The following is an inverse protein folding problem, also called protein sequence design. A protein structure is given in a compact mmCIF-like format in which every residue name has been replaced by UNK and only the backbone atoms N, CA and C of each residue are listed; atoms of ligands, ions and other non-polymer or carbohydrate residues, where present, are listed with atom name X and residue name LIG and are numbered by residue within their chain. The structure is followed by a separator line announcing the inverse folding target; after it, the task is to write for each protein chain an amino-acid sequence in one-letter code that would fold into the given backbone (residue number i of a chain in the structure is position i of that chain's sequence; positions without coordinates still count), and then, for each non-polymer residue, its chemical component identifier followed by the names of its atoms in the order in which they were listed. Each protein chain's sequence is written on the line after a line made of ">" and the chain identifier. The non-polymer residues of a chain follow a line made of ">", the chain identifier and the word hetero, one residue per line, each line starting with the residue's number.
data_IF_685027847644
#
_entry.id   IF_685027847644
#
_cell.length_a   1.000
_cell.length_b   1.000
_cell.length_c   1.000
_cell.angle_alpha   90.00
_cell.angle_beta   90.00
_cell.angle_gamma   90.00
#
_symmetry.space_group_name_H-M   'P 1'
#
loop_
_entity.id
_entity.type
_entity.pdbx_description
1 polymer ?
#
# COMPACT_ATOMS: atom_id res chain seq x y z
N UNK A 1 2.66 -20.51 -34.16
CA UNK A 1 3.43 -20.37 -33.00
C UNK A 1 2.81 -20.41 -31.89
N UNK A 2 3.32 -21.35 -30.92
CA UNK A 2 2.72 -20.74 -29.31
C UNK A 2 3.20 -19.56 -28.86
N UNK A 3 1.78 -18.67 -28.59
CA UNK A 3 1.80 -17.31 -28.20
C UNK A 3 2.60 -17.53 -26.78
N UNK A 4 4.17 -16.64 -26.67
CA UNK A 4 4.43 -16.57 -25.39
C UNK A 4 4.16 -16.23 -24.65
N UNK A 5 3.90 -16.73 -23.46
CA UNK A 5 3.74 -16.21 -22.35
C UNK A 5 3.82 -14.88 -21.58
N UNK A 6 3.01 -13.73 -21.37
CA UNK A 6 3.12 -12.46 -20.77
C UNK A 6 3.93 -13.19 -19.07
N UNK A 7 4.85 -12.07 -18.96
CA UNK A 7 5.82 -12.49 -17.35
C UNK A 7 5.62 -11.06 -17.01
N UNK A 8 4.96 -10.98 -15.73
CA UNK A 8 4.86 -9.79 -15.09
C UNK A 8 5.82 -9.33 -13.61
N UNK A 9 5.97 -8.38 -13.11
CA UNK A 9 6.88 -7.69 -12.41
C UNK A 9 6.66 -6.71 -11.66
N UNK A 10 6.68 -6.71 -10.70
CA UNK A 10 6.37 -5.78 -9.67
C UNK A 10 7.49 -4.76 -8.96
N UNK A 11 7.31 -3.61 -8.74
CA UNK A 11 8.78 -3.15 -7.63
C UNK A 11 8.66 -3.77 -6.67
N UNK A 12 8.01 -4.18 -5.98
CA UNK A 12 8.18 -5.23 -4.50
C UNK A 12 8.70 -6.97 -4.92
N UNK A 13 8.63 -6.94 -6.14
CA UNK A 13 9.10 -8.22 -6.34
C UNK A 13 10.79 -8.21 -6.89
N UNK A 14 11.39 -6.95 -7.37
CA UNK A 14 12.21 -6.83 -7.80
C UNK A 14 12.90 -6.27 -6.57
N UNK A 15 12.58 -5.42 -5.91
CA UNK A 15 13.42 -5.29 -4.54
C UNK A 15 13.40 -6.16 -3.30
N UNK A 16 12.95 -7.33 -3.45
CA UNK A 16 12.69 -8.84 -2.63
C UNK A 16 13.72 -9.76 -3.27
N UNK A 17 14.11 -9.50 -5.07
CA UNK A 17 15.23 -10.30 -5.62
C UNK A 17 16.73 -9.71 -4.77
N UNK A 18 16.52 -8.14 -4.81
CA UNK A 18 17.74 -7.65 -4.74
C UNK A 18 18.14 -7.91 -3.24
N UNK A 19 17.11 -7.52 -2.07
CA UNK A 19 17.41 -8.10 -0.92
C UNK A 19 18.23 -9.22 -0.56
N UNK A 20 17.44 -10.19 -0.92
CA UNK A 20 17.52 -11.88 -0.92
C UNK A 20 17.20 -12.62 -1.75
N UNK A 21 17.63 -13.17 -2.64
CA UNK A 21 17.39 -14.02 -3.59
C UNK A 21 16.53 -15.31 -3.16
N UNK A 22 17.10 -16.12 -2.12
CA UNK A 22 16.35 -16.82 -2.09
C UNK A 22 14.54 -16.55 -0.98
N UNK A 23 14.93 -15.31 -0.45
CA UNK A 23 13.52 -14.75 0.29
C UNK A 23 12.58 -14.21 -1.12
N UNK A 24 13.27 -14.51 -2.42
CA UNK A 24 12.34 -13.84 -3.60
C UNK A 24 11.95 -15.88 -3.79
N UNK A 25 12.81 -16.32 -3.88
CA UNK A 25 12.22 -17.94 -4.42
C UNK A 25 11.24 -18.31 -4.09
N UNK A 26 11.07 -17.99 -2.52
CA UNK A 26 10.41 -18.61 -1.50
C UNK A 26 8.98 -17.46 -2.01
N UNK A 27 9.07 -16.11 -1.99
CA UNK A 27 7.50 -15.83 -2.12
C UNK A 27 7.29 -15.80 -3.71
N UNK A 28 7.89 -15.41 -4.58
CA UNK A 28 7.56 -15.44 -6.08
C UNK A 28 7.63 -16.64 -6.91
N UNK A 29 8.54 -16.95 -6.51
CA UNK A 29 8.80 -18.39 -7.50
C UNK A 29 7.77 -19.70 -6.39
N UNK A 30 8.39 -20.25 -5.76
CA UNK A 30 7.79 -21.12 -5.01
C UNK A 30 6.64 -20.55 -4.49
N UNK A 31 5.68 -19.64 -4.40
CA UNK A 31 4.60 -19.04 -4.28
C UNK A 31 3.88 -19.74 -2.38
N UNK A 32 4.96 -19.36 -1.80
CA UNK A 32 4.54 -19.52 -0.34
C UNK A 32 4.30 -18.05 0.31
N UNK A 33 3.00 -18.14 0.99
CA UNK A 33 2.83 -17.06 2.12
C UNK A 33 2.71 -17.77 3.49
N UNK A 34 3.50 -17.37 4.42
CA UNK A 34 3.21 -17.36 5.31
C UNK A 34 1.69 -17.50 6.27
N UNK A 35 1.20 -18.45 6.89
CA UNK A 35 -0.04 -18.44 7.19
C UNK A 35 -0.67 -17.29 8.41
N UNK A 36 0.31 -16.76 9.24
CA UNK A 36 0.34 -16.35 10.45
C UNK A 36 0.08 -14.88 9.99
N UNK A 37 -0.58 -13.96 10.29
CA UNK A 37 -0.64 -12.85 10.05
C UNK A 37 1.02 -11.62 10.89
N UNK A 38 0.90 -10.62 10.23
CA UNK A 38 2.04 -9.38 10.50
C UNK A 38 1.44 -8.28 11.20
N UNK A 39 1.32 -7.91 12.09
CA UNK A 39 0.71 -6.86 12.54
C UNK A 39 0.86 -5.58 11.32
N UNK A 40 2.25 -5.21 11.58
CA UNK A 40 2.61 -4.31 10.22
C UNK A 40 1.60 -4.33 8.58
N UNK A 41 1.77 -5.23 8.00
CA UNK A 41 1.50 -5.70 6.82
C UNK A 41 -0.10 -5.25 7.01
N UNK A 42 -0.85 -6.33 7.92
CA UNK A 42 -2.29 -6.01 8.14
C UNK A 42 -2.56 -4.46 8.08
N UNK A 43 -1.99 -3.94 9.13
CA UNK A 43 -2.56 -2.64 9.81
C UNK A 43 -2.27 -1.63 8.37
N UNK A 44 -0.89 -1.59 7.79
CA UNK A 44 -0.71 -1.24 6.35
C UNK A 44 -2.00 -1.46 5.33
N UNK A 45 -2.27 -2.78 4.85
CA UNK A 45 -3.28 -3.16 4.02
C UNK A 45 -4.52 -2.34 4.41
N UNK A 46 -4.97 -2.48 5.66
CA UNK A 46 -6.29 -2.36 6.12
C UNK A 46 -6.25 -0.39 5.98
N UNK A 47 -5.44 0.13 6.28
CA UNK A 47 -5.43 1.31 6.49
C UNK A 47 -5.19 2.00 4.82
N UNK A 48 -4.59 1.55 4.11
CA UNK A 48 -5.30 1.85 2.69
C UNK A 48 -6.08 1.85 1.97
N UNK A 49 -6.86 0.60 2.06
CA UNK A 49 -8.38 0.46 2.01
C UNK A 49 -9.51 1.13 2.46
N UNK A 50 -9.25 1.76 3.92
CA UNK A 50 -10.08 2.68 4.66
C UNK A 50 -9.80 4.08 4.02
N UNK A 51 -8.56 4.42 3.28
CA UNK A 51 -8.58 5.73 2.86
C UNK A 51 -8.45 5.77 1.36
N UNK A 52 -8.62 4.37 0.60
CA UNK A 52 -9.30 4.51 -0.76
C UNK A 52 -11.02 5.00 -0.31
N UNK A 53 -11.34 3.64 0.23
CA UNK A 53 -13.10 4.26 0.82
C UNK A 53 -13.26 5.80 0.92
N UNK A 54 -12.29 6.16 1.82
CA UNK A 54 -12.82 7.85 2.20
C UNK A 54 -12.29 9.17 0.85
N UNK A 55 -11.37 8.80 -0.30
CA UNK A 55 -11.16 8.88 -1.34
C UNK A 55 -12.42 9.39 -2.23
N UNK A 56 -12.86 8.03 -2.02
CA UNK A 56 -14.09 7.90 -3.12
C UNK A 56 -15.18 8.16 -2.32
N UNK A 57 -15.42 9.03 -1.49
CA UNK A 57 -16.38 9.60 -0.93
C UNK A 57 -17.48 8.68 -0.44
N UNK A 58 -16.50 7.72 0.51
CA UNK A 58 -17.64 6.51 1.42
C UNK A 58 -17.66 6.39 2.39
N UNK A 59 -18.11 6.33 3.43
CA UNK A 59 -18.00 5.86 4.68
C UNK A 59 -16.74 4.54 5.25
N UNK A 60 -15.70 4.87 5.95
CA UNK A 60 -14.59 4.07 5.89
C UNK A 60 -14.89 3.80 7.54
N UNK A 61 -15.94 4.19 8.02
CA UNK A 61 -16.22 3.29 9.52
C UNK A 61 -17.03 2.73 9.20
N UNK A 62 -17.82 3.00 7.87
CA UNK A 62 -18.80 1.42 7.85
C UNK A 62 -17.95 0.49 7.15
N UNK A 63 -17.45 0.56 6.70
CA UNK A 63 -16.39 -0.56 6.11
C UNK A 63 -15.65 -1.43 6.84
N UNK A 64 -15.03 -0.38 7.91
CA UNK A 64 -14.57 -0.88 9.45
C UNK A 64 -15.73 -1.55 10.07
N UNK A 65 -16.33 -1.07 10.29
CA UNK A 65 -17.69 -2.25 11.28
C UNK A 65 -17.97 -3.32 10.63
N UNK A 66 -18.31 -3.09 9.24
CA UNK A 66 -18.96 -4.16 8.55
C UNK A 66 -18.41 -5.07 8.32
N UNK A 67 -16.84 -5.02 7.62
CA UNK A 67 -16.03 -5.80 7.05
C UNK A 67 -15.16 -6.30 7.81
N UNK A 68 -14.10 -5.19 8.02
CA UNK A 68 -12.83 -5.59 8.87
C UNK A 68 -13.04 -6.22 10.63
N UNK A 69 -13.73 -5.61 10.90
CA UNK A 69 -14.17 -5.99 12.31
C UNK A 69 -14.72 -7.19 12.47
N UNK A 70 -15.35 -7.60 11.61
CA UNK A 70 -16.24 -9.46 11.44
C UNK A 70 -15.20 -10.32 10.76
N UNK A 71 -14.31 -9.67 9.86
CA UNK A 71 -12.82 -10.60 9.05
C UNK A 71 -11.70 -10.82 10.44
N UNK A 72 -11.90 -9.32 11.56
CA UNK A 72 -10.85 -9.91 12.38
C UNK A 72 -11.49 -10.62 13.37
N UNK A 73 -12.63 -10.72 13.89
CA UNK A 73 -13.07 -11.72 15.05
C UNK A 73 -13.63 -12.86 14.73
N UNK A 74 -13.40 -12.95 13.19
CA UNK A 74 -13.44 -14.63 12.65
C UNK A 74 -12.03 -15.25 12.88
N UNK A 75 -11.03 -14.50 13.51
CA UNK A 75 -9.93 -15.28 13.02
C UNK A 75 -9.12 -16.02 14.20
N UNK A 76 -8.70 -17.08 14.14
CA UNK A 76 -8.30 -17.77 15.01
C UNK A 76 -7.58 -17.00 16.24
N UNK A 77 -8.06 -16.65 17.51
CA UNK A 77 -7.71 -16.39 18.99
C UNK A 77 -5.90 -15.90 18.82
N UNK A 78 -5.02 -16.96 18.59
CA UNK A 78 -3.83 -16.65 18.53
C UNK A 78 -3.29 -15.66 17.53
N UNK A 79 -3.71 -15.34 16.42
CA UNK A 79 -4.15 -14.63 15.23
C UNK A 79 -4.41 -13.47 15.51
N UNK A 80 -5.68 -12.91 16.16
CA UNK A 80 -6.06 -11.55 16.76
C UNK A 80 -5.08 -11.10 17.91
N UNK A 81 -4.49 -11.89 18.60
CA UNK A 81 -3.40 -11.75 19.64
C UNK A 81 -1.64 -11.11 19.09
N UNK A 82 -1.85 -11.82 17.89
CA UNK A 82 -1.03 -11.45 16.97
C UNK A 82 -0.92 -9.88 16.17
N UNK A 83 -2.02 -9.53 15.53
CA UNK A 83 -2.41 -8.66 15.74
C UNK A 83 -2.86 -7.40 16.51
N UNK A 84 -3.00 -8.14 17.91
CA UNK A 84 -3.31 -7.20 18.89
C UNK A 84 -5.00 -6.60 18.70
N UNK A 85 -4.93 -7.04 20.06
CA UNK A 85 -6.77 -7.07 20.23
C UNK A 85 -7.44 -5.80 20.31
N UNK A 86 -6.54 -4.69 20.30
CA UNK A 86 -7.57 -3.27 20.12
C UNK A 86 -7.11 -3.07 18.85
N UNK A 87 -6.89 -3.56 17.75
CA UNK A 87 -6.77 -3.45 16.00
C UNK A 87 -7.77 -2.94 15.53
N UNK A 88 -8.53 -2.89 15.87
CA UNK A 88 -9.80 -2.17 14.89
C UNK A 88 -10.24 -0.78 15.51
N UNK A 89 -9.95 -1.14 17.33
CA UNK A 89 -10.40 0.32 17.68
C UNK A 89 -8.64 1.46 17.01
N UNK A 90 -8.00 0.66 17.24
CA UNK A 90 -6.47 1.38 16.72
C UNK A 90 -7.17 1.84 14.69
N UNK A 91 -7.48 1.06 14.34
CA UNK A 91 -7.56 1.57 12.95
C UNK A 91 -8.58 2.75 12.77
N UNK A 92 -9.96 2.57 13.78
CA UNK A 92 -10.79 3.80 13.96
C UNK A 92 -9.85 5.15 14.40
N UNK A 93 -9.52 5.36 15.81
CA UNK A 93 -8.48 6.08 16.13
C UNK A 93 -7.76 6.95 14.63
N UNK A 94 -6.95 5.76 14.19
CA UNK A 94 -6.22 6.81 12.90
C UNK A 94 -6.81 7.53 12.14
N UNK A 95 -7.93 6.74 12.15
CA UNK A 95 -8.71 7.15 10.31
C UNK A 95 -9.71 8.29 11.19
N UNK A 96 -9.81 8.58 12.28
CA UNK A 96 -10.98 9.47 13.01
C UNK A 96 -9.59 10.82 12.96
N UNK A 97 -8.20 10.68 13.51
CA UNK A 97 -7.63 11.81 13.62
C UNK A 97 -6.82 11.85 12.28
N UNK A 98 -7.21 11.13 11.29
CA UNK A 98 -6.77 11.77 9.76
C UNK A 98 -7.79 12.61 9.42
N UNK A 99 -9.23 12.15 9.33
CA UNK A 99 -10.93 12.71 8.95
C UNK A 99 -10.18 14.07 9.70
N UNK A 100 -9.79 14.53 10.84
CA UNK A 100 -10.17 16.01 11.46
C UNK A 100 -8.60 16.67 11.41
N UNK A 101 -7.58 15.75 10.88
CA UNK A 101 -6.50 16.72 10.50
C UNK A 101 -6.31 17.53 9.16
N UNK A 102 -7.32 16.63 8.23
CA UNK A 102 -7.42 16.76 7.04
C UNK A 102 -8.84 17.16 6.22
N UNK A 103 -9.95 17.70 7.52
CA UNK A 103 -11.44 18.01 6.86
C UNK A 103 -11.24 19.38 6.18
N UNK A 104 -10.03 20.37 6.13
CA UNK A 104 -10.60 21.05 5.04
C UNK A 104 -9.28 21.46 4.24
N UNK A 105 -8.47 19.99 3.72
CA UNK A 105 -7.98 20.08 3.29
C UNK A 105 -8.87 20.09 1.12
N UNK A 106 -7.96 21.23 0.17
CA UNK A 106 -8.51 21.62 -0.75
C UNK A 106 -7.38 20.33 -1.79
N UNK A 107 -7.26 19.18 -1.46
CA UNK A 107 -7.04 17.95 -2.04
C UNK A 107 -7.95 17.22 -3.51
N UNK A 108 -8.01 17.37 -4.78
CA UNK A 108 -8.88 16.78 -5.75
C UNK A 108 -8.60 15.49 -5.82
N UNK A 109 -9.04 14.25 -5.78
CA UNK A 109 -8.63 13.39 -6.10
C UNK A 109 -9.28 12.73 -7.43
N UNK A 110 -8.52 12.33 -8.46
CA UNK A 110 -8.84 12.40 -9.73
C UNK A 110 -9.32 10.90 -10.24
N UNK A 111 -8.55 9.81 -9.21
CA UNK A 111 -8.12 8.52 -9.46
C UNK A 111 -7.89 7.98 -7.78
N UNK A 112 -7.95 6.51 -8.32
CA UNK A 112 -7.52 5.88 -7.05
C UNK A 112 -7.43 4.16 -7.23
N UNK A 113 -6.54 3.52 -6.11
CA UNK A 113 -6.03 2.33 -7.08
C UNK A 113 -6.20 1.69 -7.92
N UNK A 114 -5.15 2.91 -9.30
CA UNK A 114 -4.80 2.54 -10.72
C UNK A 114 -4.22 1.67 -10.99
N UNK A 115 -4.10 0.51 -11.82
CA UNK A 115 -3.48 -0.30 -11.91
C UNK A 115 -2.24 0.13 -13.05
N UNK A 116 -1.43 0.24 -13.31
CA UNK A 116 -0.86 0.64 -14.34
C UNK A 116 0.28 -0.88 -15.00
N UNK A 117 0.59 -0.97 -16.23
CA UNK A 117 0.98 -2.02 -16.89
C UNK A 117 1.65 -1.45 -18.08
N UNK A 118 2.93 -1.37 -17.89
CA UNK A 118 3.76 -1.52 -18.66
C UNK A 118 5.01 -2.26 -19.43
N UNK A 119 4.83 -2.22 -21.16
CA UNK A 119 5.86 -3.22 -21.64
C UNK A 119 7.35 -3.01 -21.16
N UNK A 120 8.06 -3.88 -20.82
CA UNK A 120 9.88 -3.74 -20.67
C UNK A 120 10.48 -4.07 -21.66
N UNK A 121 10.50 -5.50 -22.03
CA UNK A 121 11.16 -6.09 -23.42
C UNK A 121 10.24 -7.18 -23.13
N UNK A 122 10.19 -7.36 -24.86
CA UNK A 122 9.01 -8.60 -25.22
C UNK A 122 8.45 -8.75 -24.50
N UNK A 123 8.13 -9.99 -23.80
CA UNK A 123 6.68 -10.62 -23.37
C UNK A 123 6.57 -10.19 -21.56
N UNK A 124 7.65 -9.44 -21.10
CA UNK A 124 7.95 -8.76 -20.34
C UNK A 124 7.50 -7.49 -19.75
N UNK A 125 6.77 -7.16 -18.24
CA UNK A 125 5.17 -5.95 -18.84
C UNK A 125 5.94 -5.76 -16.60
N UNK A 126 6.16 -4.57 -16.62
CA UNK A 126 5.72 -3.75 -15.16
C UNK A 126 4.49 -3.66 -15.03
N UNK A 127 4.40 -3.90 -13.75
CA UNK A 127 2.96 -3.84 -13.20
C UNK A 127 2.50 -3.36 -11.60
N UNK A 128 1.79 -2.10 -11.41
CA UNK A 128 2.14 -2.22 -10.44
C UNK A 128 0.04 -1.45 -9.94
N UNK A 129 -0.07 -1.22 -8.35
CA UNK A 129 -1.05 -0.49 -8.20
C UNK A 129 -0.41 1.28 -7.77
N UNK A 130 -1.06 2.45 -7.90
CA UNK A 130 -1.09 3.46 -7.58
C UNK A 130 -1.98 3.75 -6.75
N UNK A 131 -1.68 4.00 -5.03
CA UNK A 131 -2.70 4.31 -4.28
C UNK A 131 -3.88 5.30 -4.80
N UNK A 132 -3.20 7.09 -5.35
CA UNK A 132 -4.15 7.82 -5.63
C UNK A 132 -3.36 8.55 -6.62
N UNK A 133 -4.69 9.74 -7.85
CA UNK A 133 -4.02 10.67 -8.42
C UNK A 133 -4.90 11.95 -7.65
N UNK A 134 -4.04 13.09 -7.06
CA UNK A 134 -4.87 13.95 -7.10
C UNK A 134 -4.41 15.43 -7.80
N UNK A 135 -5.23 16.04 -7.59
CA UNK A 135 -4.91 17.38 -8.21
C UNK A 135 -4.71 18.53 -7.46
N UNK A 136 -3.68 19.32 -7.20
CA UNK A 136 -3.48 20.31 -6.23
C UNK A 136 -3.21 21.48 -7.07
N UNK A 137 -3.71 22.63 -7.09
CA UNK A 137 -3.81 23.94 -7.63
C UNK A 137 -3.63 23.96 -9.13
N UNK A 138 -4.20 22.96 -9.65
CA UNK A 138 -4.55 22.62 -10.92
C UNK A 138 -3.45 21.87 -11.37
N UNK A 139 -2.56 21.29 -10.55
CA UNK A 139 -1.06 20.50 -11.18
C UNK A 139 -1.26 18.76 -10.68
N UNK A 140 -0.69 17.67 -11.43
CA UNK A 140 -1.43 16.36 -11.15
C UNK A 140 -0.31 15.73 -10.34
N UNK A 141 -0.35 14.99 -9.03
CA UNK A 141 0.25 14.39 -8.51
C UNK A 141 0.07 13.09 -8.29
N UNK A 142 0.90 12.05 -7.83
CA UNK A 142 0.60 10.73 -7.47
C UNK A 142 0.35 11.49 -5.66
N UNK A 143 -0.29 10.90 -5.24
CA UNK A 143 -0.46 10.47 -3.45
C UNK A 143 -0.47 8.92 -3.30
N UNK A 144 0.92 9.01 -2.32
CA UNK A 144 1.28 7.59 -1.98
C UNK A 144 1.28 7.39 -0.45
N UNK A 145 0.64 6.34 -0.14
CA UNK A 145 0.18 6.66 1.62
C UNK A 145 1.40 5.42 1.80
N UNK A 146 2.20 6.09 2.96
CA UNK A 146 3.17 5.58 3.42
C UNK A 146 2.76 5.10 5.26
N UNK A 147 2.60 3.77 5.64
CA UNK A 147 2.46 3.32 7.13
C UNK A 147 4.05 3.31 7.79
N UNK A 148 4.08 3.94 9.27
CA UNK A 148 5.28 4.23 9.59
C UNK A 148 5.15 3.95 10.91
N UNK A 149 6.26 3.05 12.24
CA UNK A 149 5.97 3.11 13.26
C UNK A 149 6.93 4.00 14.21
N UNK A 150 7.61 4.41 14.05
CA UNK A 150 8.55 4.78 15.09
C UNK A 150 9.71 6.27 13.89
N UNK A 151 9.64 5.83 12.82
CA UNK A 151 10.29 6.42 12.16
C UNK A 151 10.00 6.42 10.23
N UNK A 152 9.67 8.25 10.09
CA UNK A 152 9.59 8.16 8.69
C UNK A 152 10.17 8.42 8.18
N UNK A 153 10.07 8.18 6.69
CA UNK A 153 10.90 8.03 5.95
C UNK A 153 11.36 9.75 5.45
N UNK A 154 13.05 9.89 5.08
CA UNK A 154 13.42 10.95 5.42
C UNK A 154 13.15 11.77 3.75
N UNK A 155 12.92 12.90 3.76
CA UNK A 155 12.77 13.37 2.26
C UNK A 155 13.92 13.46 2.00
N UNK A 156 15.09 13.18 2.20
CA UNK A 156 16.02 12.61 1.17
C UNK A 156 15.44 11.22 0.08
N UNK A 157 14.91 10.50 1.19
CA UNK A 157 14.69 8.68 0.64
C UNK A 157 13.50 9.15 -0.28
N UNK A 158 12.85 10.21 -0.13
CA UNK A 158 11.34 9.98 -0.78
C UNK A 158 12.15 10.81 -2.26
N UNK A 159 12.79 11.19 -2.32
CA UNK A 159 13.68 12.05 -3.73
C UNK A 159 13.67 10.75 -4.68
N UNK A 160 14.40 9.51 -4.19
CA UNK A 160 14.96 8.75 -5.33
C UNK A 160 14.14 7.31 -4.48
N UNK A 161 13.16 7.41 -4.50
CA UNK A 161 11.91 6.25 -4.11
C UNK A 161 11.66 5.78 -5.61
N UNK A 162 12.15 4.13 -5.66
CA UNK A 162 12.11 3.37 -6.99
C UNK A 162 10.44 3.07 -7.09
N UNK A 163 9.49 2.93 -6.34
CA UNK A 163 8.14 2.59 -6.56
C UNK A 163 7.83 4.15 -7.00
N UNK A 164 7.83 5.04 -6.70
CA UNK A 164 6.96 6.49 -7.60
C UNK A 164 7.74 6.88 -8.55
N UNK A 165 9.15 6.26 -8.81
CA UNK A 165 10.15 6.45 -10.33
C UNK A 165 9.27 6.03 -11.31
N UNK A 166 9.38 4.33 -11.05
CA UNK A 166 9.02 4.01 -11.89
C UNK A 166 7.04 4.05 -12.14
N UNK A 167 6.44 4.74 -11.36
CA UNK A 167 4.66 5.04 -11.50
C UNK A 167 4.79 5.82 -11.80
N UNK A 168 5.70 7.18 -12.23
CA UNK A 168 5.86 8.44 -12.64
C UNK A 168 6.18 8.28 -14.18
N UNK A 169 6.86 7.57 -14.65
CA UNK A 169 7.61 7.25 -15.92
C UNK A 169 6.13 6.28 -16.79
N UNK A 170 5.26 5.56 -16.04
CA UNK A 170 4.57 4.94 -16.50
C UNK A 170 3.24 5.79 -16.89
N UNK A 171 2.98 5.97 -16.01
CA UNK A 171 1.42 7.06 -15.82
C UNK A 171 1.53 7.90 -16.78
N UNK A 172 3.06 8.76 -16.86
CA UNK A 172 3.21 9.95 -17.99
C UNK A 172 3.35 9.53 -19.06
N UNK A 173 3.73 8.39 -19.41
CA UNK A 173 3.49 7.72 -20.83
C UNK A 173 2.05 7.16 -21.24
N UNK A 174 2.02 7.29 -19.79
CA UNK A 174 0.28 6.69 -20.71
C UNK A 174 -1.02 8.20 -20.37
N UNK A 175 -0.20 9.29 -20.42
CA UNK A 175 -0.97 10.81 -20.97
C UNK A 175 -1.43 11.46 -20.07
N UNK A 176 -0.81 10.56 -18.43
CA UNK A 176 -0.92 11.66 -17.14
C UNK A 176 0.01 12.90 -17.27
N UNK A 177 0.03 13.90 -16.28
CA UNK A 177 1.35 14.85 -16.38
C UNK A 177 1.87 14.72 -14.73
N UNK A 178 1.97 13.97 -14.61
CA UNK A 178 2.68 14.12 -13.31
C UNK A 178 3.36 14.80 -12.62
N UNK A 179 3.08 15.91 -11.81
CA UNK A 179 4.21 16.91 -11.54
C UNK A 179 5.39 16.48 -10.33
N UNK A 180 4.96 14.97 -9.44
CA UNK A 180 5.59 15.19 -8.11
C UNK A 180 4.40 14.17 -7.59
N UNK A 181 5.50 13.79 -6.25
CA UNK A 181 4.24 13.12 -5.56
C UNK A 181 4.23 13.60 -3.98
N UNK A 182 2.93 13.18 -3.47
CA UNK A 182 2.26 13.72 -2.17
C UNK A 182 2.20 12.43 -1.67
N UNK A 183 3.33 12.57 -0.69
CA UNK A 183 4.00 11.44 0.41
C UNK A 183 2.63 11.87 2.14
N UNK A 184 1.54 10.61 1.80
CA UNK A 184 1.14 11.09 2.89
C UNK A 184 1.47 9.78 3.85
N UNK A 185 2.37 10.13 5.09
CA UNK A 185 2.86 9.42 6.13
C UNK A 185 1.93 9.55 7.28
N UNK A 186 1.69 8.01 7.88
CA UNK A 186 0.57 7.95 8.36
C UNK A 186 1.14 6.77 9.92
N UNK A 187 1.32 7.56 11.36
CA UNK A 187 1.82 6.34 11.82
C UNK A 187 0.53 5.12 12.25
N UNK A 188 1.53 3.97 12.22
CA UNK A 188 0.67 2.41 12.95
C UNK A 188 -0.07 2.38 14.17
N UNK A 189 -0.30 3.62 15.14
CA UNK A 189 -0.09 3.44 16.49
C UNK A 189 -1.17 5.07 16.58
N UNK A 190 -2.54 4.59 17.19
CA UNK A 190 -3.69 5.77 17.48
C UNK A 190 -2.50 6.43 18.67
N UNK A 191 -2.86 7.86 18.83
CA UNK A 191 -2.65 8.88 19.89
C UNK A 191 -3.58 8.48 21.20
N UNK A 192 -2.43 8.43 21.87
CA UNK A 192 -2.85 7.86 23.23
C UNK A 192 -3.47 8.57 24.21
N UNK A 193 -4.38 8.37 25.08
CA UNK A 193 -5.46 9.66 26.09
C UNK A 193 -4.83 10.21 26.71
N UNK A 194 -5.14 10.99 27.63
CA UNK A 194 -3.92 11.91 28.54
C UNK A 194 -4.29 11.24 29.82
N UNK A 195 -2.61 11.11 30.59
CA UNK A 195 -2.72 10.06 31.83
C UNK A 195 -2.94 11.71 32.66
N UNK A 196 -3.81 10.52 33.61
CA UNK A 196 -4.09 11.67 34.76
C UNK A 196 -3.64 10.51 35.80
N UNK A 197 -3.02 12.18 36.82
CA UNK A 197 -2.18 12.11 38.33
C UNK A 197 -3.49 11.71 39.35
N UNK A 198 -2.63 11.14 40.15
CA UNK A 198 -3.46 10.83 41.21
C UNK A 198 -3.96 11.64 42.11
N UNK A 199 -4.10 13.40 41.74
CA UNK A 199 -4.61 14.85 42.32
C UNK A 199 -5.58 14.86 41.37
N UNK A 200 -5.64 14.36 40.15
CA UNK A 200 -6.80 14.66 38.95
C UNK A 200 -5.92 15.47 37.89
N UNK A 201 -5.09 16.16 38.51
CA UNK A 201 -4.20 16.83 36.89
C UNK A 201 -3.40 15.86 35.88
N UNK A 202 -3.32 16.43 34.53
CA UNK A 202 -2.86 15.38 33.53
C UNK A 202 -1.15 15.68 33.81
N UNK A 203 -0.61 14.65 33.38
CA UNK A 203 0.96 14.26 33.32
C UNK A 203 1.58 15.55 32.25
N UNK A 204 2.50 15.86 32.50
CA UNK A 204 2.99 16.95 31.90
C UNK A 204 4.03 15.97 30.29
N UNK A 205 3.69 15.06 30.24
CA UNK A 205 4.11 14.40 28.71
C UNK A 205 3.42 14.14 27.88
N UNK A 206 3.25 14.98 26.84
CA UNK A 206 2.05 14.97 25.96
C UNK A 206 2.41 14.85 24.52
N UNK A 207 3.82 14.14 24.04
CA UNK A 207 4.03 13.55 22.75
C UNK A 207 3.18 12.95 22.11
N UNK A 208 2.18 11.97 23.24
CA UNK A 208 1.55 10.87 22.46
C UNK A 208 0.09 11.18 22.41
N UNK A 209 0.18 12.56 22.76
CA UNK A 209 -1.39 12.62 23.15
C UNK A 209 -1.47 14.03 21.74
N UNK A 210 -2.86 13.90 21.44
CA UNK A 210 -3.30 15.05 20.03
C UNK A 210 -4.49 15.72 20.84
N UNK A 211 -5.21 16.54 20.31
CA UNK A 211 -6.18 17.70 20.79
C UNK A 211 -7.33 16.69 20.70
N UNK A 212 -7.55 15.58 19.49
CA UNK A 212 -8.02 14.38 19.15
C UNK A 212 -8.60 13.19 20.37
N UNK A 213 -7.18 13.08 21.06
CA UNK A 213 -7.21 12.49 22.45
C UNK A 213 -7.96 13.01 23.66
N UNK A 214 -8.36 14.73 23.33
CA UNK A 214 -8.87 15.00 24.71
C UNK A 214 -10.45 15.24 24.41
N UNK A 215 -10.84 15.49 23.07
CA UNK A 215 -12.11 15.15 22.36
C UNK A 215 -12.95 13.84 22.26
N UNK A 216 -11.87 12.44 22.65
CA UNK A 216 -12.54 11.46 23.05
C UNK A 216 -13.21 11.40 24.30
N UNK A 217 -12.44 12.10 24.99
CA UNK A 217 -12.77 12.33 26.28
C UNK A 217 -13.82 13.16 26.88
N UNK A 218 -14.80 13.70 25.97
CA UNK A 218 -15.77 14.35 25.71
C UNK A 218 -15.29 15.98 25.90
N UNK A 219 -14.01 16.42 26.21
CA UNK A 219 -13.51 17.55 25.73
C UNK A 219 -13.78 18.32 24.84
N UNK A 220 -13.82 19.64 24.66
CA UNK A 220 -13.78 20.72 23.66
C UNK A 220 -12.80 21.56 24.20
N UNK A 221 -12.11 22.31 22.79
CA UNK A 221 -10.90 23.67 22.88
C UNK A 221 -10.95 23.91 24.14
N UNK A 222 -12.30 25.01 24.78
CA UNK A 222 -12.73 26.09 26.03
C UNK A 222 -12.36 24.81 26.97
N UNK A 223 -11.98 23.25 27.06
CA UNK A 223 -12.13 22.65 28.30
C UNK A 223 -11.01 22.26 28.35
N UNK A 224 -9.73 22.22 27.35
CA UNK A 224 -8.82 21.72 27.80
C UNK A 224 -7.58 22.68 28.08
N UNK A 225 -6.56 22.47 29.27
CA UNK A 225 -5.94 23.77 29.74
C UNK A 225 -5.12 24.40 28.53
N UNK A 226 -5.63 25.76 28.90
CA UNK A 226 -4.50 26.22 27.58
C UNK A 226 -2.92 26.30 27.63
N UNK A 227 -2.45 25.81 28.16
CA UNK A 227 -0.78 25.42 28.46
C UNK A 227 -0.84 24.13 28.29
N UNK A 228 -1.57 22.72 28.30
CA UNK A 228 -1.91 21.83 26.89
C UNK A 228 -2.17 22.31 26.22
N UNK A 229 -3.55 22.54 25.34
CA UNK A 229 -3.81 22.97 24.08
C UNK A 229 -2.56 23.41 23.46
N UNK A 230 -1.68 24.52 23.87
CA UNK A 230 -0.55 25.02 23.07
C UNK A 230 0.45 24.00 22.90
N UNK A 231 0.69 23.39 23.88
CA UNK A 231 1.31 22.01 23.64
C UNK A 231 1.19 21.06 22.73
N UNK A 232 0.06 20.61 22.39
CA UNK A 232 -0.61 19.25 22.22
C UNK A 232 -1.08 19.71 20.32
N UNK A 233 -1.76 21.12 20.35
CA UNK A 233 -2.31 21.81 18.89
C UNK A 233 -2.28 21.09 17.44
N UNK A 234 -0.32 21.08 17.27
CA UNK A 234 0.26 20.38 16.39
C UNK A 234 0.70 19.18 16.51
N UNK A 235 0.37 18.57 17.64
CA UNK A 235 0.89 17.16 17.91
C UNK A 235 0.36 16.11 16.93
N UNK A 236 -1.05 15.93 16.17
CA UNK A 236 -1.04 15.51 15.04
C UNK A 236 -0.33 15.06 13.94
N UNK A 237 0.58 16.22 13.80
CA UNK A 237 2.00 16.12 12.48
C UNK A 237 2.67 15.25 13.68
N UNK A 238 2.60 14.68 14.37
CA UNK A 238 3.68 13.34 15.04
C UNK A 238 3.33 12.15 14.70
N UNK A 239 1.75 11.96 14.20
CA UNK A 239 0.80 10.66 13.98
C UNK A 239 0.96 11.07 12.26
N UNK A 240 0.54 11.72 11.66
CA UNK A 240 0.12 12.52 10.35
C UNK A 240 1.29 13.63 10.28
N UNK A 241 1.92 13.28 8.46
CA UNK A 241 2.60 14.01 7.92
C UNK A 241 2.27 13.93 6.17
N UNK A 242 2.52 15.76 5.94
CA UNK A 242 2.25 15.57 4.18
C UNK A 242 2.99 16.49 3.51
N UNK A 243 4.01 15.76 2.91
CA UNK A 243 4.87 16.66 1.84
C UNK A 243 4.98 16.38 0.72
N UNK A 244 4.86 17.21 0.24
CA UNK A 244 5.22 17.34 -2.08
C UNK A 244 6.59 16.93 -2.26
N UNK A 245 6.67 16.20 -3.17
CA UNK A 245 8.52 15.89 -3.54
C UNK A 245 7.98 16.38 -5.34
N UNK A 246 9.15 16.51 -5.62
CA UNK A 246 9.13 16.92 -7.47
C UNK A 246 9.72 15.76 -7.94
N UNK A 247 8.87 15.50 -9.21
CA UNK A 247 9.85 14.44 -10.35
C UNK A 247 11.07 14.77 -10.60
N UNK A 248 11.94 14.16 -10.36
CA UNK A 248 13.30 14.25 -10.98
C UNK A 248 13.56 13.46 -12.39
N UNK A 249 13.64 14.03 -13.53
CA UNK A 249 13.57 13.20 -14.36
C UNK A 249 14.46 12.10 -14.74
N UNK A 250 15.68 12.32 -14.19
CA UNK A 250 17.39 11.39 -14.27
C UNK A 250 17.26 10.66 -13.38
N UNK A 251 16.18 10.52 -12.03
CA UNK A 251 16.40 9.33 -11.11
C UNK A 251 15.34 8.44 -11.82
N UNK A 252 14.39 8.90 -12.91
CA UNK A 252 13.33 8.02 -13.19
C UNK A 252 13.58 7.61 -13.99
N UNK A 253 14.72 7.90 -14.91
CA UNK A 253 15.37 6.90 -15.99
C UNK A 253 16.56 6.12 -15.20
N UNK A 254 16.92 6.67 -14.23
CA UNK A 254 17.89 5.42 -13.85
C UNK A 254 17.29 4.77 -12.98
N UNK A 255 16.46 4.66 -12.16
CA UNK A 255 15.43 3.62 -11.68
C UNK A 255 15.24 2.98 -12.52
N UNK A 256 14.35 3.19 -13.98
CA UNK A 256 13.56 2.53 -14.93
C UNK A 256 15.06 1.25 -15.70
N UNK A 257 16.05 1.90 -15.82
CA UNK A 257 17.04 1.31 -15.92
C UNK A 257 17.48 0.00 -15.62
N UNK A 258 17.48 0.60 -13.74
CA UNK A 258 18.18 -0.46 -13.05
C UNK A 258 17.45 -1.70 -13.09
N UNK A 259 15.45 -1.45 -12.93
CA UNK A 259 14.73 -2.19 -12.55
C UNK A 259 14.50 -3.15 -13.91
N UNK A 260 14.60 -2.68 -15.27
CA UNK A 260 15.06 -3.93 -16.30
C UNK A 260 16.20 -4.43 -16.13
N UNK A 261 17.72 -4.37 -15.90
CA UNK A 261 18.24 -4.64 -15.53
C UNK A 261 18.36 -6.28 -14.42
N UNK A 262 17.81 -5.32 -13.48
CA UNK A 262 16.95 -6.89 -12.52
C UNK A 262 16.09 -7.51 -13.18
N UNK A 263 15.38 -7.18 -13.61
CA UNK A 263 14.25 -8.26 -14.51
C UNK A 263 14.84 -9.17 -15.06
N UNK A 264 16.03 -9.08 -16.03
CA UNK A 264 17.00 -9.48 -16.90
C UNK A 264 17.48 -10.66 -16.25
N UNK A 265 18.35 -10.16 -15.06
CA UNK A 265 18.54 -10.93 -14.06
C UNK A 265 17.74 -12.33 -13.43
N UNK A 266 16.96 -11.91 -12.65
CA UNK A 266 15.21 -12.42 -12.23
C UNK A 266 15.01 -13.35 -13.33
N UNK A 267 15.45 -13.42 -14.91
CA UNK A 267 14.94 -14.13 -15.73
C UNK A 267 15.91 -15.43 -16.11
N UNK A 268 17.09 -15.01 -16.16
CA UNK A 268 18.33 -15.74 -16.24
C UNK A 268 18.73 -16.24 -15.42
N UNK A 269 18.81 -16.16 -14.23
CA UNK A 269 19.45 -16.87 -13.01
C UNK A 269 18.45 -17.67 -12.37
N UNK A 270 18.92 -18.89 -12.27
CA UNK A 270 18.28 -20.01 -11.77
C UNK A 270 18.77 -20.01 -10.45
N UNK A 271 19.80 -19.36 -9.77
CA UNK A 271 20.77 -19.37 -8.85
C UNK A 271 19.99 -18.37 -7.14
N UNK A 272 19.31 -19.01 -6.38
CA UNK A 272 19.01 -18.16 -5.39
C UNK A 272 19.63 -17.94 -3.96
N UNK A 273 20.94 -17.67 -3.88
CA UNK A 273 21.47 -17.53 -2.71
C UNK A 273 20.74 -16.84 -1.52
N UNK A 274 21.28 -17.31 -0.29
CA UNK A 274 20.60 -16.86 0.86
C UNK A 274 21.46 -15.71 1.15
N UNK A 275 21.11 -14.19 1.38
CA UNK A 275 21.39 -13.23 1.68
C UNK A 275 21.18 -13.34 3.49
N UNK A 276 22.40 -14.27 4.00
CA UNK A 276 22.35 -14.31 5.41
C UNK A 276 22.91 -12.89 6.46
N UNK A 277 21.46 -12.21 7.21
CA UNK A 277 22.38 -11.50 8.16
C UNK A 277 21.51 -10.97 8.92
N UNK A 278 21.50 -9.83 9.22
CA UNK A 278 20.18 -9.24 9.91
C UNK A 278 19.00 -9.03 10.14
N UNK A 279 18.40 -9.02 8.59
CA UNK A 279 17.31 -8.86 7.90
C UNK A 279 16.51 -9.87 8.32
N UNK A 280 17.28 -11.22 8.54
CA UNK A 280 17.16 -12.06 8.89
C UNK A 280 16.28 -12.42 10.14
N UNK A 281 16.24 -11.51 11.10
CA UNK A 281 15.67 -11.69 11.98
C UNK A 281 14.13 -11.08 11.75
N UNK A 282 13.88 -10.80 10.84
CA UNK A 282 12.43 -10.29 10.50
C UNK A 282 12.04 -10.46 9.17
N UNK A 283 12.96 -11.73 9.08
CA UNK A 283 12.58 -12.00 7.77
C UNK A 283 10.81 -13.53 7.70
N UNK A 284 10.23 -12.85 7.14
CA UNK A 284 8.95 -13.87 7.06
C UNK A 284 9.35 -15.47 6.67
N UNK A 285 10.53 -16.35 6.45
CA UNK A 285 10.84 -17.36 5.99
C UNK A 285 11.46 -17.71 6.61
N UNK A 286 12.47 -17.30 7.65
CA UNK A 286 13.43 -17.26 8.91
C UNK A 286 13.38 -19.28 8.93
N UNK A 287 12.34 -19.75 9.50
CA UNK A 287 12.19 -21.04 9.84
C UNK A 287 12.66 -22.04 8.85
N UNK A 288 12.28 -21.64 7.37
CA UNK A 288 12.27 -22.02 6.57
C UNK A 288 13.56 -22.23 6.08
N UNK A 289 14.20 -21.35 5.72
CA UNK A 289 15.40 -21.22 5.81
C UNK A 289 16.56 -22.08 6.83
N UNK A 290 16.27 -22.18 8.14
CA UNK A 290 17.04 -22.22 8.66
C UNK A 290 16.44 -23.93 8.69
N UNK A 291 15.74 -24.54 8.60
CA UNK A 291 15.29 -26.58 7.98
C UNK A 291 16.40 -26.68 7.11
N UNK A 292 16.69 -25.83 5.96
CA UNK A 292 17.28 -25.79 4.57
C UNK A 292 18.92 -25.80 5.04
N UNK A 293 19.06 -25.17 5.61
CA UNK A 293 20.57 -25.06 6.70
C UNK A 293 20.94 -26.06 7.35
N UNK A 294 20.06 -26.51 8.14
CA UNK A 294 20.17 -27.21 9.28
C UNK A 294 20.11 -28.91 8.90
N UNK A 295 19.65 -28.92 7.68
CA UNK A 295 19.50 -30.68 7.58
C UNK A 295 17.73 -31.06 8.39
N UNK A 296 17.02 -30.03 8.86
CA UNK A 296 15.55 -30.08 8.81
C UNK A 296 14.75 -30.53 8.07
N UNK A 297 13.12 -30.56 8.54
CA UNK A 297 12.39 -30.95 7.71
C UNK A 297 11.79 -30.20 6.94
N UNK A 298 12.42 -30.06 6.15
CA UNK A 298 11.85 -28.38 5.01
C UNK A 298 10.12 -28.86 4.84
N UNK A 299 9.77 -29.89 4.83
CA UNK A 299 8.34 -29.80 4.16
C UNK A 299 7.50 -29.97 5.23
N UNK A 300 7.94 -30.41 5.87
CA UNK A 300 7.02 -30.41 7.48
C UNK A 300 6.93 -28.87 8.00
N UNK A 301 8.09 -27.98 7.76
CA UNK A 301 8.04 -26.39 8.12
C UNK A 301 6.93 -25.74 6.85
N UNK A 302 7.06 -26.22 5.80
CA UNK A 302 6.22 -25.58 4.83
C UNK A 302 4.98 -25.81 5.23
N UNK A 303 4.19 -26.99 5.75
CA UNK A 303 3.08 -27.36 5.54
C UNK A 303 2.36 -26.97 7.09
N UNK A 304 3.10 -26.65 7.83
CA UNK A 304 3.11 -25.71 9.35
C UNK A 304 2.69 -24.35 9.25
N UNK A 305 3.51 -23.72 8.44
CA UNK A 305 4.15 -22.40 8.73
C UNK A 305 3.39 -21.39 7.39
N UNK A 306 3.50 -22.19 6.21
CA UNK A 306 2.88 -21.64 5.10
C UNK A 306 1.77 -21.96 4.09
N UNK A 307 1.28 -21.64 3.56
CA UNK A 307 0.34 -21.73 2.00
C UNK A 307 0.72 -21.32 1.00
N UNK A 308 0.57 -22.24 -0.01
CA UNK A 308 0.38 -21.68 -1.59
C UNK A 308 -0.51 -20.85 -1.88
N UNK A 309 -0.39 -19.73 -2.91
CA UNK A 309 -0.83 -18.28 -3.38
C UNK A 309 -0.71 -18.96 -4.61
N UNK A 310 -1.74 -18.60 -5.22
CA UNK A 310 -1.95 -17.94 -6.65
C UNK A 310 -1.81 -16.75 -6.92
N UNK A 311 -0.64 -16.76 -7.80
CA UNK A 311 -0.02 -14.94 -7.83
C UNK A 311 -1.37 -14.24 -8.71
N UNK A 312 -1.28 -13.33 -8.98
CA UNK A 312 -2.03 -12.62 -9.70
C UNK A 312 -1.02 -12.02 -11.24
N UNK A 313 -1.01 -13.10 -11.87
CA UNK A 313 -0.45 -12.72 -13.44
C UNK A 313 -0.27 -12.36 -14.05
N UNK A 314 -1.64 -11.40 -14.10
CA UNK A 314 -2.43 -10.21 -15.02
C UNK A 314 -3.21 -9.60 -14.06
N UNK A 315 -3.01 -8.20 -15.37
CA UNK A 315 -3.66 -6.76 -14.51
C UNK A 315 -5.31 -7.41 -14.54
N UNK A 316 -6.12 -6.54 -13.65
CA UNK A 316 -7.86 -7.44 -13.81
C UNK A 316 -8.34 -6.45 -15.11
N UNK A 317 -7.21 -5.08 -15.58
CA UNK A 317 -7.84 -4.75 -16.77
C UNK A 317 -8.00 -5.64 -17.81
N UNK A 318 -6.62 -6.29 -18.02
CA UNK A 318 -6.18 -7.59 -19.18
C UNK A 318 -7.11 -8.79 -19.03
N UNK A 319 -7.59 -9.09 -17.82
CA UNK A 319 -8.55 -9.87 -17.85
C UNK A 319 -10.24 -9.33 -18.27
N UNK A 320 -10.38 -8.61 -17.94
CA UNK A 320 -11.58 -7.28 -18.10
C UNK A 320 -11.52 -7.24 -19.42
N UNK A 321 -10.75 -6.76 -20.22
CA UNK A 321 -11.18 -7.07 -21.63
C UNK A 321 -10.83 -8.43 -22.13
N UNK A 322 -10.99 -9.58 -21.73
CA UNK A 322 -10.99 -10.84 -22.36
C UNK A 322 -12.36 -10.69 -22.24
N UNK A 323 -13.25 -10.36 -21.23
CA UNK A 323 -14.28 -10.37 -21.10
C UNK A 323 -15.33 -10.37 -22.17
N UNK A 324 -16.84 -10.90 -22.36
CA UNK A 324 -17.79 -10.82 -23.35
C UNK A 324 -18.07 -9.38 -23.28
N UNK A 325 -18.37 -8.53 -22.17
CA UNK A 325 -18.72 -7.40 -21.82
C UNK A 325 -17.87 -6.31 -22.50
N UNK A 326 -16.47 -6.93 -22.21
CA UNK A 326 -15.71 -5.73 -23.08
C UNK A 326 -15.54 -5.85 -24.53
N UNK A 327 -15.39 -6.68 -24.67
CA UNK A 327 -15.81 -7.17 -26.19
C UNK A 327 -16.47 -6.68 -27.02
N UNK A 328 -17.96 -6.56 -26.37
CA UNK A 328 -19.25 -5.70 -27.61
C UNK A 328 -18.66 -4.55 -27.39
N UNK A 329 -18.07 -3.96 -26.21
CA UNK A 329 -18.08 -2.20 -26.23
C UNK A 329 -17.03 -2.16 -27.36
N UNK A 330 -15.78 -2.90 -27.17
CA UNK A 330 -14.71 -2.82 -28.13
C UNK A 330 -15.05 -2.69 -29.78
N UNK A 331 -16.57 -3.87 -30.56
CA UNK A 331 -16.70 -3.81 -31.37
C UNK A 331 -17.99 -2.91 -31.82
N UNK A 332 -18.27 -2.33 -30.99
CA UNK A 332 -19.38 -1.24 -30.62
C UNK A 332 -18.71 0.02 -31.53
N UNK A 333 -17.80 0.29 -30.39
CA UNK A 333 -16.59 1.40 -30.68
C UNK A 333 -16.05 1.42 -32.28
N UNK A 334 -15.46 0.40 -32.73
CA UNK A 334 -15.30 0.02 -33.92
C UNK A 334 -16.29 0.32 -35.27
N UNK A 335 -17.73 -0.06 -35.12
CA UNK A 335 -18.46 -0.04 -35.85
C UNK A 335 -18.86 1.25 -35.68
N UNK A 336 -19.12 2.33 -34.66
CA UNK A 336 -18.83 3.64 -34.99
C UNK A 336 -18.23 4.55 -35.18
N UNK A 337 -17.08 4.20 -35.22
CA UNK A 337 -15.38 4.73 -35.65
C UNK A 337 -14.80 4.83 -34.69
N UNK A 338 -15.61 4.99 -33.58
CA UNK A 338 -15.00 5.90 -32.38
C UNK A 338 -13.46 5.16 -31.64
N UNK A 339 -12.38 5.87 -31.95
CA UNK A 339 -10.98 5.35 -31.32
C UNK A 339 -11.61 5.03 -29.97
N UNK A 340 -11.09 4.25 -29.30
CA UNK A 340 -11.26 4.22 -28.28
C UNK A 340 -9.59 4.24 -27.62
N UNK A 341 -9.79 5.15 -26.30
CA UNK A 341 -8.54 5.71 -25.61
C UNK A 341 -8.75 4.45 -24.40
N UNK A 342 -8.00 3.45 -24.55
CA UNK A 342 -7.80 2.75 -23.54
C UNK A 342 -7.86 2.72 -21.97
N UNK A 343 -6.90 4.13 -21.86
CA UNK A 343 -6.36 4.66 -20.80
C UNK A 343 -7.90 5.47 -19.60
N UNK A 344 -8.52 6.47 -21.05
CA UNK A 344 -9.61 7.39 -20.68
C UNK A 344 -10.87 6.02 -20.34
N UNK A 345 -10.60 4.57 -21.13
CA UNK A 345 -11.76 3.57 -20.30
C UNK A 345 -11.56 2.61 -19.07
N UNK A 346 -10.05 2.57 -19.13
CA UNK A 346 -9.90 2.53 -17.71
C UNK A 346 -10.27 3.12 -16.12
N UNK A 347 -10.47 4.58 -16.48
CA UNK A 347 -10.78 5.31 -15.28
C UNK A 347 -11.90 5.46 -15.44
N UNK A 348 -12.78 5.62 -16.48
CA UNK A 348 -14.16 5.78 -16.56
C UNK A 348 -15.22 4.77 -16.78
N UNK A 349 -14.54 3.43 -17.73
CA UNK A 349 -15.42 2.23 -17.22
C UNK A 349 -16.21 1.83 -16.19
N UNK A 350 -17.37 2.08 -15.90
CA UNK A 350 -18.41 1.71 -14.83
C UNK A 350 -18.36 0.15 -14.72
N UNK A 351 -18.15 -0.56 -15.97
CA UNK A 351 -18.32 -1.98 -16.06
C UNK A 351 -17.20 -2.48 -15.68
N UNK A 352 -15.91 -1.85 -15.95
CA UNK A 352 -14.57 -2.28 -15.29
C UNK A 352 -14.92 -2.24 -13.44
N UNK A 353 -15.01 -1.17 -12.93
CA UNK A 353 -15.24 -0.86 -11.46
C UNK A 353 -15.74 -1.81 -10.92
N UNK A 354 -17.47 -2.06 -11.70
CA UNK A 354 -17.56 -3.21 -11.02
C UNK A 354 -17.18 -4.49 -11.34
N UNK A 355 -16.61 -4.85 -12.32
CA UNK A 355 -15.63 -6.22 -12.44
C UNK A 355 -14.63 -6.58 -11.71
N UNK A 356 -13.86 -5.00 -11.09
CA UNK A 356 -13.06 -4.97 -10.01
C UNK A 356 -13.73 -5.41 -8.49
N UNK A 357 -15.24 -4.65 -8.33
CA UNK A 357 -15.72 -5.12 -7.23
C UNK A 357 -15.97 -6.38 -7.09
N UNK A 358 -15.98 -7.56 -8.11
CA UNK A 358 -16.65 -8.23 -7.93
C UNK A 358 -15.48 -9.84 -7.96
N UNK A 359 -14.28 -9.15 -8.23
CA UNK A 359 -13.11 -10.11 -7.83
C UNK A 359 -12.22 -9.56 -6.45
N UNK A 360 -12.64 -9.04 -5.87
CA UNK A 360 -12.53 -8.43 -4.69
C UNK A 360 -12.92 -9.00 -3.24
N UNK A 361 -13.95 -9.88 -3.62
CA UNK A 361 -15.36 -10.38 -2.95
C UNK A 361 -14.48 -12.20 -3.37
#
# INVERSE_FOLDING_TARGET
>A
MAKTEKKYFSISQVSCFRGCRQKWAHNYRDKLKPKAPQRPLYMGTTLHKLLEIRANGQSWREHLLTVVKPEFEAMPTDYQDMLGNDFVECCEDIMTQYDWAYQDEQIKYLATEIEIDAKIKGQKRFVGVVDAIVEIDGEQYIMEHKSFKTTKMSLEQTWINAQTALYIKVLNEQGWNIKGVVWDMIKTSAPKPPRVLKNGAYGKQYGEQTLMSFYKLGMNDGQIPPEIYEDIKDNHKNFLDRYVTPVLPSVVEAVWKDFVETVDDITKNKHTPKSIGRDCDWCAYKDLCQAELTGGDVEYVKQLYYTTFEQREKPLFDEFLQTEVCQICQSQARYYGCEIDFNQCMQHCEKYKKFKEEKKK
#
